data_IF_453272868649
#
_entry.id   IF_453272868649
#
_cell.length_a   1.000
_cell.length_b   1.000
_cell.length_c   1.000
_cell.angle_alpha   90.00
_cell.angle_beta   90.00
_cell.angle_gamma   90.00
#
_symmetry.space_group_name_H-M   'P 1'
#
loop_
_entity.id
_entity.type
_entity.pdbx_description
1 polymer ?
#
# COMPACT_ATOMS: atom_id res chain seq x y z
N UNK A 1 8.60 18.57 4.26
CA UNK A 1 7.71 17.74 3.58
C UNK A 1 7.32 16.93 4.77
N UNK A 2 7.81 16.25 5.94
CA UNK A 2 7.23 15.29 6.85
C UNK A 2 6.20 16.12 7.86
N UNK A 3 6.85 17.41 8.25
CA UNK A 3 5.81 17.95 9.01
C UNK A 3 5.12 18.50 8.39
N UNK A 4 4.63 18.40 7.54
CA UNK A 4 3.32 19.03 6.91
C UNK A 4 2.33 17.72 6.96
N UNK A 5 2.96 16.17 6.55
CA UNK A 5 2.04 15.06 6.71
C UNK A 5 2.01 14.25 8.07
N UNK A 6 2.96 14.90 9.32
CA UNK A 6 2.70 15.05 10.24
C UNK A 6 1.15 15.73 10.85
N UNK A 7 1.13 17.31 10.23
CA UNK A 7 -0.10 17.54 10.63
C UNK A 7 -1.71 17.37 9.70
N UNK A 8 -1.00 16.89 8.73
CA UNK A 8 -2.33 16.19 8.27
C UNK A 8 -3.25 14.89 8.24
N UNK A 9 -4.69 15.13 7.74
CA UNK A 9 -5.20 13.73 8.11
C UNK A 9 -5.02 12.88 6.57
N UNK A 10 -5.37 13.83 5.73
CA UNK A 10 -5.30 12.68 3.83
C UNK A 10 -3.65 13.38 3.51
N UNK A 11 -3.32 12.61 2.75
CA UNK A 11 -2.14 12.57 2.18
C UNK A 11 -1.92 12.46 0.85
N UNK A 12 -2.25 13.07 -0.37
CA UNK A 12 -2.33 13.18 -1.41
C UNK A 12 -1.08 12.53 -2.48
N UNK A 13 -1.59 11.52 -2.79
CA UNK A 13 -0.18 10.65 -3.48
C UNK A 13 -0.47 10.90 -4.83
N UNK A 14 -0.36 11.72 -6.02
CA UNK A 14 -0.36 11.78 -7.27
C UNK A 14 0.52 11.19 -8.23
N UNK A 15 0.21 10.35 -9.25
CA UNK A 15 1.22 9.93 -9.99
C UNK A 15 2.70 11.01 -10.40
N UNK A 16 3.84 10.75 -10.95
CA UNK A 16 4.22 11.40 -11.35
C UNK A 16 5.09 10.43 -12.51
N UNK A 17 6.35 10.39 -12.40
CA UNK A 17 7.21 10.03 -13.76
C UNK A 17 6.54 8.54 -13.52
N UNK A 18 6.09 8.05 -12.62
CA UNK A 18 6.31 6.65 -12.18
C UNK A 18 5.30 6.35 -11.28
N UNK A 19 4.29 5.54 -11.45
CA UNK A 19 3.25 5.20 -10.34
C UNK A 19 3.24 5.26 -9.04
N UNK A 20 4.41 4.55 -8.47
CA UNK A 20 5.05 4.44 -7.13
C UNK A 20 5.79 5.60 -6.71
N UNK A 21 5.77 6.02 -5.65
CA UNK A 21 6.58 7.39 -4.68
C UNK A 21 7.21 6.92 -3.36
N UNK A 22 8.23 7.48 -3.21
CA UNK A 22 8.42 7.58 -1.80
C UNK A 22 7.45 7.80 -1.08
N UNK A 23 6.91 9.52 -1.21
CA UNK A 23 6.13 10.14 -0.57
C UNK A 23 5.26 9.07 0.22
N UNK A 24 4.50 7.74 -0.42
CA UNK A 24 3.61 6.91 0.00
C UNK A 24 4.16 6.55 1.48
N UNK A 25 5.64 6.43 1.73
CA UNK A 25 6.05 5.77 2.61
C UNK A 25 6.00 6.74 3.43
N UNK A 26 6.83 8.32 3.36
CA UNK A 26 6.59 8.84 3.94
C UNK A 26 5.41 9.59 4.52
N UNK A 27 4.33 9.39 3.92
CA UNK A 27 2.88 9.61 4.72
C UNK A 27 2.51 8.72 5.84
N UNK A 28 2.44 7.32 5.31
CA UNK A 28 2.38 6.39 6.32
C UNK A 28 3.67 6.21 7.46
N UNK A 29 4.48 6.66 7.48
CA UNK A 29 5.43 6.96 8.57
C UNK A 29 5.19 7.97 9.31
N UNK A 30 4.31 9.31 8.96
CA UNK A 30 3.45 10.05 9.89
C UNK A 30 2.26 10.07 10.26
N UNK A 31 2.05 9.01 9.80
CA UNK A 31 0.49 8.66 10.68
C UNK A 31 -0.20 9.36 9.55
N UNK A 32 -0.23 9.46 8.02
CA UNK A 32 -1.06 10.26 7.45
C UNK A 32 -1.45 9.22 6.43
N UNK A 33 -3.17 9.00 6.34
CA UNK A 33 -3.67 8.26 5.69
C UNK A 33 -3.31 8.74 3.72
N UNK A 34 -2.88 7.87 3.15
CA UNK A 34 -2.62 7.88 2.00
C UNK A 34 -3.80 8.15 1.03
N UNK A 35 -4.08 8.94 0.26
CA UNK A 35 -5.12 9.11 -0.84
C UNK A 35 -4.42 8.82 -2.72
N UNK A 36 -4.72 7.80 -2.66
CA UNK A 36 -4.25 7.09 -4.18
C UNK A 36 -5.30 7.83 -5.21
N UNK A 37 -4.75 7.86 -6.16
CA UNK A 37 -5.16 8.17 -7.60
C UNK A 37 -5.53 6.86 -8.69
N UNK A 38 -4.61 5.73 -8.95
CA UNK A 38 -3.99 4.77 -9.70
C UNK A 38 -3.73 3.62 -8.75
N UNK A 39 -3.98 2.74 -9.15
CA UNK A 39 -3.99 1.33 -8.09
C UNK A 39 -2.74 0.49 -8.26
N UNK A 40 -1.91 1.15 -9.24
CA UNK A 40 -0.50 0.78 -9.37
C UNK A 40 0.28 1.59 -8.31
N UNK A 41 -0.03 2.47 -7.64
CA UNK A 41 0.77 3.20 -6.93
C UNK A 41 0.56 2.44 -5.31
N UNK A 42 0.46 1.57 -5.35
CA UNK A 42 0.56 1.01 -3.77
C UNK A 42 0.33 -0.28 -4.17
N UNK A 43 -1.34 -1.05 -4.39
CA UNK A 43 -2.35 -1.77 -4.45
C UNK A 43 -1.31 -3.18 -5.01
N UNK A 44 -0.66 -3.13 -6.02
CA UNK A 44 -0.08 -4.11 -6.82
C UNK A 44 1.37 -4.66 -6.28
N UNK A 45 2.41 -3.37 -5.63
CA UNK A 45 3.51 -3.30 -5.67
C UNK A 45 3.68 -3.85 -4.39
N UNK A 46 3.04 -3.60 -3.47
CA UNK A 46 3.47 -3.55 -1.93
C UNK A 46 2.58 -4.72 -1.39
N UNK A 47 1.97 -6.19 -1.92
CA UNK A 47 0.69 -6.80 -1.62
C UNK A 47 1.50 -7.41 -0.33
N UNK A 48 2.72 -7.15 -0.08
CA UNK A 48 3.64 -8.19 0.76
C UNK A 48 3.42 -7.85 2.31
N UNK A 49 3.38 -6.00 1.96
CA UNK A 49 3.76 -5.42 3.21
C UNK A 49 2.91 -4.77 3.80
N UNK A 50 1.27 -4.37 2.70
CA UNK A 50 -0.19 -4.03 3.27
C UNK A 50 -1.15 -4.79 2.97
N UNK A 51 -2.00 -4.81 3.66
CA UNK A 51 -3.19 -5.23 4.04
C UNK A 51 -4.19 -5.38 2.18
N UNK A 52 -4.39 -6.66 2.21
CA UNK A 52 -5.44 -6.81 0.73
C UNK A 52 -6.68 -5.72 0.31
N UNK A 53 -7.02 -5.26 1.72
CA UNK A 53 -8.35 -4.64 1.55
C UNK A 53 -7.88 -3.27 1.88
N UNK A 54 -7.33 -2.22 0.70
CA UNK A 54 -6.87 -1.15 0.94
C UNK A 54 -7.64 -0.12 1.50
N UNK A 55 -8.83 -0.26 1.57
CA UNK A 55 -10.03 0.97 2.08
C UNK A 55 -9.61 0.30 3.55
N UNK A 56 -9.37 -0.45 4.61
CA UNK A 56 -8.40 -0.01 5.71
C UNK A 56 -7.55 0.82 6.12
N UNK A 57 -6.69 1.33 5.08
CA UNK A 57 -5.57 2.11 5.16
C UNK A 57 -5.40 3.41 4.41
N UNK A 58 -6.45 3.38 3.22
CA UNK A 58 -5.99 4.76 2.46
C UNK A 58 -7.57 5.10 1.82
N UNK A 59 -7.74 5.86 1.23
CA UNK A 59 -8.87 6.46 0.14
C UNK A 59 -8.26 6.15 -1.36
N UNK A 60 -9.42 5.79 -2.15
CA UNK A 60 -8.75 5.43 -3.82
C UNK A 60 -10.02 6.23 -4.31
N UNK A 61 -9.17 7.81 -5.31
CA UNK A 61 -10.40 8.14 -5.93
C UNK A 61 -9.67 8.18 -7.45
N UNK A 62 -10.49 7.51 -8.27
CA UNK A 62 -9.60 7.19 -9.60
C UNK A 62 -9.57 8.54 -10.52
N UNK A 63 -8.29 8.49 -10.87
CA UNK A 63 -8.03 9.75 -11.65
C UNK A 63 -9.07 9.93 -12.77
N UNK A 64 -9.50 9.14 -13.38
CA UNK A 64 -10.61 9.49 -14.46
C UNK A 64 -11.95 10.73 -14.17
N UNK A 65 -12.18 9.74 -12.92
CA UNK A 65 -12.71 10.77 -11.82
C UNK A 65 -12.85 12.12 -11.86
N UNK A 66 -11.54 12.82 -11.46
CA UNK A 66 -11.07 13.86 -11.59
C UNK A 66 -11.03 14.50 -12.71
N UNK A 67 -10.49 13.60 -13.98
CA UNK A 67 -10.27 14.63 -15.15
C UNK A 67 -11.86 15.21 -15.88
N UNK A 68 -12.75 14.17 -15.75
CA UNK A 68 -14.14 13.88 -15.87
C UNK A 68 -14.59 15.00 -14.83
N UNK A 69 -14.20 15.95 -13.71
CA UNK A 69 -14.89 16.52 -12.99
C UNK A 69 -16.10 15.87 -12.17
N UNK A 70 -16.27 14.90 -12.37
CA UNK A 70 -17.41 13.68 -11.63
C UNK A 70 -16.88 13.76 -9.88
N UNK A 71 -15.73 13.94 -9.57
CA UNK A 71 -15.62 13.90 -8.24
C UNK A 71 -14.91 15.09 -8.01
N UNK A 72 -15.01 15.56 -6.85
CA UNK A 72 -14.01 16.09 -5.96
C UNK A 72 -13.06 15.81 -4.53
N UNK A 73 -12.13 16.05 -4.75
CA UNK A 73 -11.39 15.30 -3.98
C UNK A 73 -11.72 15.77 -2.51
N UNK A 74 -11.57 17.26 -2.10
CA UNK A 74 -12.45 17.57 -0.82
C UNK A 74 -13.70 16.87 -0.34
N UNK A 75 -14.33 17.00 -1.09
CA UNK A 75 -16.13 16.34 -0.98
C UNK A 75 -15.88 15.03 -0.65
N UNK A 76 -15.17 14.36 -0.97
CA UNK A 76 -14.83 13.20 -0.89
C UNK A 76 -14.30 12.23 0.48
N UNK A 77 -13.26 13.31 0.35
CA UNK A 77 -12.54 13.16 1.84
C UNK A 77 -13.19 13.65 3.11
N UNK A 78 -13.74 14.90 3.06
CA UNK A 78 -15.05 15.63 3.97
C UNK A 78 -15.93 14.27 3.96
N UNK A 79 -16.80 13.59 3.12
CA UNK A 79 -17.96 12.55 3.40
C UNK A 79 -16.66 11.29 4.32
N UNK A 80 -15.89 11.11 4.47
CA UNK A 80 -15.33 10.01 5.20
C UNK A 80 -15.53 10.09 6.84
N UNK A 81 -16.31 8.94 7.18
CA UNK A 81 -16.74 9.11 8.77
C UNK A 81 -15.38 9.29 9.76
N UNK A 82 -15.94 10.66 10.41
CA UNK A 82 -14.51 10.14 11.74
C UNK A 82 -14.05 8.73 11.92
N UNK A 83 -15.48 8.01 12.76
CA UNK A 83 -15.02 6.56 12.99
C UNK A 83 -14.35 5.70 11.91
N UNK A 84 -14.20 5.77 11.26
CA UNK A 84 -13.40 5.43 9.60
C UNK A 84 -12.18 6.07 9.59
N UNK A 85 -11.92 7.25 9.60
CA UNK A 85 -10.64 8.31 9.46
C UNK A 85 -9.97 7.45 10.65
N UNK A 86 -10.45 7.43 12.17
CA UNK A 86 -9.70 6.63 13.01
C UNK A 86 -9.37 5.29 12.83
N UNK A 87 -10.26 4.74 12.34
CA UNK A 87 -9.57 3.40 11.95
C UNK A 87 -8.73 2.94 11.12
N UNK A 88 -8.58 3.64 10.26
CA UNK A 88 -7.86 4.07 8.88
C UNK A 88 -6.37 4.51 9.82
N UNK A 89 -6.34 5.60 10.33
CA UNK A 89 -5.23 5.97 11.14
C UNK A 89 -4.56 4.99 11.68
N UNK A 90 -5.44 4.41 12.55
CA UNK A 90 -4.86 3.04 13.14
C UNK A 90 -3.94 1.86 12.38
N UNK A 91 -4.70 1.49 11.41
CA UNK A 91 -4.01 0.55 10.38
C UNK A 91 -3.02 0.77 9.88
N UNK A 92 -2.70 2.51 9.26
CA UNK A 92 -1.88 3.01 8.74
C UNK A 92 -0.48 3.29 9.56
N UNK A 93 -0.71 3.06 11.41
CA UNK A 93 0.35 3.22 11.85
C UNK A 93 1.15 1.92 12.15
N UNK A 94 -0.37 1.16 12.39
CA UNK A 94 0.45 -0.64 12.31
C UNK A 94 1.10 -1.61 10.77
N UNK A 95 1.16 -0.32 9.93
CA UNK A 95 1.76 -0.65 8.76
C UNK A 95 3.59 0.05 8.97
N UNK A 96 4.11 1.07 10.39
CA UNK A 96 4.97 1.50 10.19
C UNK A 96 6.13 0.17 10.31
N UNK A 97 5.97 -0.43 11.25
CA UNK A 97 7.12 -1.78 11.34
C UNK A 97 7.38 -2.70 10.36
N UNK A 98 6.33 -2.44 9.61
CA UNK A 98 5.93 -3.75 8.78
C UNK A 98 7.10 -2.85 7.27
N UNK A 99 6.93 -1.52 6.61
CA UNK A 99 7.58 -0.93 5.98
C UNK A 99 9.18 -0.41 6.27
N UNK A 100 9.58 -0.43 7.47
CA UNK A 100 11.27 0.00 7.70
C UNK A 100 12.01 -1.48 8.12
N UNK A 101 13.52 -0.98 8.02
CA UNK A 101 14.37 -2.27 7.75
C UNK A 101 14.32 -1.62 9.57
N UNK A 102 15.05 -2.80 10.10
CA UNK A 102 15.24 -2.70 11.97
C UNK A 102 16.50 -2.22 12.08
N UNK A 103 17.00 -1.45 13.03
CA UNK A 103 19.10 -1.63 13.27
C UNK A 103 19.27 -3.07 13.41
N UNK A 104 20.26 -3.45 12.41
CA UNK A 104 21.12 -4.77 12.87
C UNK A 104 21.87 -4.32 14.27
N UNK A 105 22.19 -3.60 14.49
CA UNK A 105 22.36 -3.71 16.31
C UNK A 105 21.21 -4.32 17.32
N UNK A 106 19.89 -4.20 16.58
CA UNK A 106 19.12 -5.08 17.24
C UNK A 106 18.25 -6.42 16.82
N UNK A 107 18.26 -7.02 17.87
CA UNK A 107 17.60 -8.42 16.87
C UNK A 107 16.32 -8.20 17.18
N UNK A 108 15.65 -8.14 16.38
CA UNK A 108 13.61 -8.67 16.84
C UNK A 108 13.79 -9.70 17.19
N UNK A 109 13.03 -9.76 18.52
CA UNK A 109 12.43 -11.08 18.69
C UNK A 109 11.26 -11.30 18.63
N UNK A 110 9.95 -10.22 18.31
CA UNK A 110 8.65 -10.88 18.28
C UNK A 110 8.39 -9.30 17.01
N UNK A 111 9.10 -8.85 16.05
CA UNK A 111 8.32 -7.86 14.57
C UNK A 111 9.02 -8.76 13.44
N UNK A 112 8.37 -8.82 12.22
CA UNK A 112 9.08 -9.10 11.53
C UNK A 112 9.05 -7.31 10.69
N UNK A 113 9.99 -7.16 10.38
CA UNK A 113 10.52 -6.09 9.69
C UNK A 113 10.35 -6.18 8.44
N UNK A 114 11.06 -4.97 7.32
CA UNK A 114 10.84 -5.27 5.51
C UNK A 114 11.57 -6.00 4.75
N UNK A 115 12.38 -6.29 5.66
CA UNK A 115 13.22 -7.32 5.02
C UNK A 115 12.77 -8.88 5.21
N UNK A 116 12.67 -9.15 6.57
CA UNK A 116 11.60 -10.37 7.04
C UNK A 116 10.73 -10.84 5.72
N UNK A 117 9.59 -9.94 6.03
CA UNK A 117 8.39 -9.75 4.95
C UNK A 117 8.63 -10.07 3.52
N UNK A 118 9.61 -8.91 3.42
CA UNK A 118 10.21 -9.80 1.72
C UNK A 118 10.95 -11.14 1.14
N UNK A 119 11.83 -11.53 2.40
CA UNK A 119 12.28 -12.59 2.45
C UNK A 119 11.71 -14.08 2.11
N UNK A 120 9.98 -13.82 2.89
CA UNK A 120 8.88 -14.09 3.74
C UNK A 120 8.16 -14.81 1.96
N UNK A 121 7.92 -13.68 1.56
CA UNK A 121 7.18 -13.41 0.61
C UNK A 121 7.45 -13.50 -1.30
N UNK A 122 9.10 -13.81 -1.00
CA UNK A 122 9.90 -14.65 -1.72
C UNK A 122 9.53 -16.49 -1.92
N UNK A 123 9.59 -16.36 -0.61
CA UNK A 123 9.81 -18.12 -0.44
C UNK A 123 8.33 -18.50 -0.88
N UNK A 124 7.36 -17.92 -0.35
CA UNK A 124 6.10 -18.31 -0.70
C UNK A 124 5.66 -18.35 -2.33
N UNK A 125 6.16 -17.43 -2.55
CA UNK A 125 6.29 -17.32 -4.35
C UNK A 125 6.90 -18.33 -4.83
N UNK A 126 8.59 -18.58 -4.67
CA UNK A 126 8.86 -19.91 -5.02
C UNK A 126 7.85 -20.97 -4.78
N UNK A 127 7.52 -21.39 -2.91
CA UNK A 127 6.53 -22.44 -2.84
C UNK A 127 5.68 -22.11 -4.20
N UNK A 128 4.82 -21.79 -4.42
CA UNK A 128 3.72 -21.22 -4.78
C UNK A 128 4.09 -22.08 -6.63
N UNK A 129 5.15 -21.59 -7.01
CA UNK A 129 5.42 -21.57 -8.32
C UNK A 129 5.81 -23.36 -8.16
N UNK A 130 6.48 -23.62 -7.45
CA UNK A 130 6.91 -25.03 -7.24
C UNK A 130 5.60 -26.12 -7.50
N UNK A 131 4.88 -25.52 -6.43
CA UNK A 131 3.10 -26.51 -6.34
C UNK A 131 2.53 -26.06 -7.96
N UNK A 132 2.88 -25.15 -8.45
CA UNK A 132 1.84 -25.00 -10.02
C UNK A 132 2.85 -26.18 -10.99
N UNK A 133 3.65 -25.90 -10.99
CA UNK A 133 5.00 -27.10 -11.95
C UNK A 133 4.42 -28.09 -11.66
N UNK A 134 4.73 -28.79 -10.37
CA UNK A 134 4.12 -30.27 -10.48
C UNK A 134 2.63 -30.46 -10.80
N UNK A 135 1.90 -29.63 -10.51
CA UNK A 135 0.88 -29.76 -11.33
C UNK A 135 0.36 -29.32 -12.98
N UNK A 136 1.37 -29.35 -13.69
CA UNK A 136 1.28 -28.94 -15.31
C UNK A 136 0.83 -27.71 -15.10
N UNK A 137 0.95 -26.88 -14.45
CA UNK A 137 0.99 -25.25 -14.96
C UNK A 137 2.29 -25.00 -15.08
N UNK A 138 2.21 -24.09 -16.62
CA UNK A 138 3.67 -23.00 -16.87
C UNK A 138 3.25 -21.75 -15.84
N UNK A 139 4.99 -21.98 -15.47
CA UNK A 139 5.36 -20.94 -14.49
C UNK A 139 5.46 -19.40 -14.75
N UNK A 140 5.33 -19.22 -16.17
CA UNK A 140 5.58 -17.92 -16.70
C UNK A 140 4.06 -16.99 -17.09
N UNK A 141 2.79 -17.95 -16.97
CA UNK A 141 1.74 -17.28 -16.53
C UNK A 141 1.21 -16.96 -15.68
N UNK A 142 1.48 -17.01 -14.36
CA UNK A 142 1.16 -16.52 -12.95
C UNK A 142 2.12 -14.83 -12.58
N UNK A 143 3.08 -14.75 -13.64
CA UNK A 143 3.81 -13.11 -13.42
C UNK A 143 3.05 -11.63 -13.60
N UNK A 144 1.81 -12.41 -14.82
CA UNK A 144 1.11 -10.97 -15.39
C UNK A 144 0.00 -11.06 -14.61
N UNK A 145 -0.62 -11.55 -13.74
CA UNK A 145 -1.74 -11.92 -13.05
C UNK A 145 -2.30 -10.66 -12.14
N UNK A 146 -1.54 -9.81 -11.64
CA UNK A 146 -2.02 -8.40 -10.72
C UNK A 146 -2.82 -7.56 -12.24
N UNK A 147 -4.08 -8.06 -11.98
CA UNK A 147 -4.72 -7.74 -12.94
C UNK A 147 -5.50 -6.11 -12.40
N UNK A 148 -4.75 -5.04 -12.27
CA UNK A 148 -4.99 -4.00 -12.21
C UNK A 148 -6.25 -3.52 -12.29
N UNK A 149 -7.07 -4.01 -13.24
CA UNK A 149 -8.48 -3.80 -13.61
C UNK A 149 -9.51 -4.28 -12.90
N UNK A 150 -9.54 -4.85 -11.77
CA UNK A 150 -10.12 -4.87 -10.44
C UNK A 150 -10.64 -4.20 -9.98
N UNK A 151 -9.88 -2.54 -9.98
CA UNK A 151 -10.29 -1.75 -9.25
C UNK A 151 -11.13 -0.76 -9.82
#
# INVERSE_FOLDING_TARGET
>A
MLKAFQSSVFCLQPTGDSLTRRSTFDSILAGCIPVFFHPGSAYAQYIWYMPRNHTKYSVFIPRNDLKDRTVLINETLLQVPKKEVLAMREEVIKLIPRIVYADPSYRLESLEDAFDIAVKGVLDRVEAVRRGIKKGKDPSIGFAEYNVTKF
#
